data_IF_334164918962
#
_entry.id   IF_334164918962
#
_cell.length_a   1.000
_cell.length_b   1.000
_cell.length_c   1.000
_cell.angle_alpha   90.00
_cell.angle_beta   90.00
_cell.angle_gamma   90.00
#
_symmetry.space_group_name_H-M   'P 1'
#
loop_
_entity.id
_entity.type
_entity.pdbx_description
1 polymer ?
#
# COMPACT_ATOMS: atom_id res chain seq x y z
N UNK A 1 13.39 -11.46 -32.85
CA UNK A 1 13.14 -12.60 -31.23
C UNK A 1 13.79 -11.60 -30.11
N UNK A 2 14.53 -10.94 -29.99
CA UNK A 2 15.42 -9.73 -28.80
C UNK A 2 14.58 -8.81 -28.16
N UNK A 3 13.66 -8.18 -29.56
CA UNK A 3 12.33 -7.27 -29.22
C UNK A 3 11.06 -8.09 -27.96
N UNK A 4 10.82 -9.17 -28.71
CA UNK A 4 9.95 -9.86 -27.91
C UNK A 4 10.48 -10.15 -26.55
N UNK A 5 11.75 -10.75 -26.01
CA UNK A 5 12.39 -10.88 -24.48
C UNK A 5 12.30 -9.75 -24.02
N UNK A 6 12.13 -8.58 -24.36
CA UNK A 6 12.65 -7.11 -23.64
C UNK A 6 11.31 -6.65 -23.14
N UNK A 7 9.84 -6.87 -23.88
CA UNK A 7 8.58 -6.92 -23.83
C UNK A 7 8.21 -7.85 -22.47
N UNK A 8 9.13 -8.68 -22.93
CA UNK A 8 8.17 -9.91 -21.60
C UNK A 8 8.78 -9.63 -20.35
N UNK A 9 10.29 -8.66 -20.46
CA UNK A 9 11.08 -8.24 -19.50
C UNK A 9 10.06 -6.79 -18.57
N UNK A 10 9.90 -6.02 -19.66
CA UNK A 10 8.98 -4.86 -18.85
C UNK A 10 7.53 -5.30 -18.39
N UNK A 11 6.92 -6.02 -18.71
CA UNK A 11 5.98 -6.64 -18.79
C UNK A 11 6.28 -6.97 -17.22
N UNK A 12 6.96 -8.09 -16.91
CA UNK A 12 6.87 -9.02 -15.71
C UNK A 12 7.67 -7.83 -14.72
N UNK A 13 7.93 -6.69 -14.98
CA UNK A 13 8.64 -5.73 -13.57
C UNK A 13 7.16 -4.90 -13.91
N UNK A 14 6.49 -4.34 -14.54
CA UNK A 14 5.12 -3.82 -14.46
C UNK A 14 4.60 -4.20 -13.43
N UNK A 15 4.04 -6.05 -13.49
CA UNK A 15 2.79 -6.68 -12.56
C UNK A 15 3.44 -6.66 -11.06
N UNK A 16 5.17 -7.00 -11.29
CA UNK A 16 5.73 -7.21 -9.77
C UNK A 16 5.37 -5.65 -8.72
N UNK A 17 5.47 -4.79 -10.14
CA UNK A 17 5.68 -3.39 -9.00
C UNK A 17 4.35 -3.23 -8.77
N UNK A 18 3.17 -3.06 -9.23
CA UNK A 18 1.62 -2.72 -9.25
C UNK A 18 1.34 -4.38 -8.14
N UNK A 19 1.17 -5.64 -7.98
CA UNK A 19 1.76 -6.12 -6.72
C UNK A 19 2.15 -6.16 -5.18
N UNK A 20 3.08 -5.19 -5.57
CA UNK A 20 4.19 -4.82 -4.28
C UNK A 20 3.23 -3.48 -3.98
N UNK A 21 2.95 -2.58 -4.48
CA UNK A 21 1.84 -1.47 -4.38
C UNK A 21 0.59 -2.04 -3.72
N UNK A 22 0.10 -2.82 -4.55
CA UNK A 22 -1.38 -3.69 -3.89
C UNK A 22 -1.50 -3.85 -2.18
N UNK A 23 -0.26 -5.04 -2.32
CA UNK A 23 0.73 -5.69 -1.03
C UNK A 23 0.71 -4.89 -0.03
N UNK A 24 1.04 -3.10 -0.27
CA UNK A 24 1.71 -1.93 0.90
C UNK A 24 0.29 -1.23 1.48
N UNK A 25 -0.73 -1.29 -0.05
CA UNK A 25 -1.95 -0.49 0.65
C UNK A 25 -2.57 -1.77 1.50
N UNK A 26 -2.90 -3.04 1.47
CA UNK A 26 -3.38 -3.66 2.31
C UNK A 26 -2.86 -3.93 3.82
N UNK A 27 -1.33 -4.18 3.21
CA UNK A 27 -0.64 -3.42 4.81
C UNK A 27 -0.79 -2.76 5.52
N UNK A 28 -0.87 -1.48 5.06
CA UNK A 28 -1.77 0.04 5.35
C UNK A 28 -3.06 -0.22 5.92
N UNK A 29 -4.22 -0.76 5.08
CA UNK A 29 -5.34 -1.20 5.45
C UNK A 29 -5.66 -1.68 6.55
N UNK A 30 -5.23 -3.23 6.71
CA UNK A 30 -4.91 -4.18 7.65
C UNK A 30 -4.71 -3.50 8.89
N UNK A 31 -3.52 -2.63 9.30
CA UNK A 31 -2.84 -1.94 10.15
C UNK A 31 -3.65 -1.37 11.16
N UNK A 32 -4.65 -0.80 10.32
CA UNK A 32 -6.10 -0.01 10.93
C UNK A 32 -5.56 0.86 11.78
N UNK A 33 -6.59 2.11 11.62
CA UNK A 33 -5.88 3.04 12.62
C UNK A 33 -6.92 3.70 13.46
N UNK A 34 -6.24 3.66 14.50
CA UNK A 34 -6.13 3.99 16.15
C UNK A 34 -6.70 5.84 16.08
N UNK A 35 -8.06 6.11 16.33
CA UNK A 35 -7.78 7.60 16.82
C UNK A 35 -8.22 7.91 17.75
N UNK A 36 -7.77 8.45 18.50
CA UNK A 36 -7.89 9.10 20.03
C UNK A 36 -9.02 10.19 19.92
N UNK A 37 -10.03 9.98 20.22
CA UNK A 37 -10.47 11.57 20.72
C UNK A 37 -10.49 11.92 21.81
N UNK A 38 -10.99 13.08 22.02
CA UNK A 38 -10.62 14.19 23.16
C UNK A 38 -12.14 14.09 24.44
N UNK A 39 -12.56 14.30 25.61
CA UNK A 39 -13.52 14.40 26.07
C UNK A 39 -14.54 15.56 25.57
N UNK A 40 -14.22 16.04 24.60
CA UNK A 40 -15.31 16.78 23.68
C UNK A 40 -15.43 16.39 22.44
N UNK A 41 -14.80 15.26 22.09
CA UNK A 41 -15.12 14.71 20.83
C UNK A 41 -14.64 15.25 19.81
N UNK A 42 -13.45 16.36 20.01
CA UNK A 42 -12.87 16.32 19.18
C UNK A 42 -11.37 15.25 18.93
N UNK A 43 -11.05 15.19 17.21
CA UNK A 43 -9.77 14.16 16.96
C UNK A 43 -8.60 14.77 17.47
N UNK A 44 -8.14 14.18 18.53
CA UNK A 44 -6.53 14.64 19.61
C UNK A 44 -5.12 13.99 18.68
N UNK A 45 -5.64 12.78 18.02
CA UNK A 45 -4.54 12.21 17.36
C UNK A 45 -5.00 10.73 16.63
N UNK A 46 -4.60 10.53 15.51
CA UNK A 46 -4.84 9.00 14.87
C UNK A 46 -3.26 8.64 14.58
N UNK A 47 -3.02 7.24 15.20
CA UNK A 47 -2.10 6.34 14.47
C UNK A 47 -2.34 5.66 13.89
N UNK A 48 -1.18 4.76 13.18
CA UNK A 48 -1.24 3.32 12.63
C UNK A 48 -1.47 2.62 13.98
N UNK A 49 -1.91 1.41 14.11
CA UNK A 49 -1.92 0.51 14.69
C UNK A 49 -0.66 -0.42 14.04
N UNK A 50 0.53 -0.61 15.20
CA UNK A 50 1.97 -1.39 14.43
C UNK A 50 2.07 -2.09 15.70
#
# INVERSE_FOLDING_TARGET
>A
MKKIMVLAVLIMTLVVSCSYLEEAEKEQRERGVECRYGKRGGLENCRYIN
#
